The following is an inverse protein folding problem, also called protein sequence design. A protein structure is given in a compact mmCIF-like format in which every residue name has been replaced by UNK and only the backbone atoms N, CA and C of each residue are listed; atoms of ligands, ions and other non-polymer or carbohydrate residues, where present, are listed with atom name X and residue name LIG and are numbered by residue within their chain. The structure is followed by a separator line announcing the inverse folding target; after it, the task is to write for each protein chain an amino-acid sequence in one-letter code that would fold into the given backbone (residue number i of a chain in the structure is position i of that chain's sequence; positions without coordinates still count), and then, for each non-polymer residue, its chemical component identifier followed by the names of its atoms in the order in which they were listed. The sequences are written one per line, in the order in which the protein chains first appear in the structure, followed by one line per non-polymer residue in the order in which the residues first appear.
data_IF_429451776107
#
_entry.id   IF_429451776107
#
_cell.length_a   1.000
_cell.length_b   1.000
_cell.length_c   1.000
_cell.angle_alpha   90.00
_cell.angle_beta   90.00
_cell.angle_gamma   90.00
#
_symmetry.space_group_name_H-M   'P 1'
#
loop_
_entity.id
_entity.type
_entity.pdbx_description
1 polymer ?
#
# COMPACT_ATOMS: atom_id res chain seq x y z
N UNK A 1 10.49 -8.14 15.44
CA UNK A 1 10.05 -7.55 14.34
C UNK A 1 10.71 -6.67 13.80
N UNK A 2 12.03 -7.17 12.75
CA UNK A 2 12.87 -6.15 12.27
C UNK A 2 12.80 -5.86 11.04
N UNK A 3 12.09 -4.22 11.03
CA UNK A 3 11.40 -3.46 10.01
C UNK A 3 12.47 -3.31 9.11
N UNK A 4 12.68 -4.13 7.74
CA UNK A 4 13.98 -3.74 6.69
C UNK A 4 13.13 -2.98 6.09
N UNK A 5 12.87 -1.85 5.94
CA UNK A 5 11.76 -0.56 4.63
C UNK A 5 13.46 0.08 5.12
N UNK A 6 14.07 -0.13 3.87
CA UNK A 6 15.14 0.62 3.28
C UNK A 6 14.90 1.63 2.95
N UNK A 7 15.14 2.91 3.55
CA UNK A 7 14.43 4.61 2.98
C UNK A 7 14.94 4.68 1.67
N UNK A 8 14.86 3.76 0.69
CA UNK A 8 14.75 3.99 -0.13
C UNK A 8 13.74 4.48 -1.28
N UNK A 9 14.38 4.80 -2.30
CA UNK A 9 12.76 5.42 -3.34
C UNK A 9 12.49 3.79 -4.50
N UNK A 10 11.68 3.09 -3.49
CA UNK A 10 11.22 1.63 -4.02
C UNK A 10 10.09 1.93 -5.15
N UNK A 11 11.03 2.10 -6.25
CA UNK A 11 10.32 2.05 -7.38
C UNK A 11 9.34 0.91 -8.47
N UNK A 12 8.22 0.63 -7.77
CA UNK A 12 7.54 -0.15 -8.08
C UNK A 12 7.08 -0.65 -9.30
N UNK A 13 7.82 -1.35 -10.25
CA UNK A 13 7.37 -1.43 -11.46
C UNK A 13 6.03 -1.63 -12.22
N UNK A 14 5.12 -1.06 -12.45
CA UNK A 14 3.82 -1.40 -12.89
C UNK A 14 3.26 -2.46 -13.86
N UNK A 15 2.38 -3.10 -13.10
CA UNK A 15 1.92 -4.48 -13.52
C UNK A 15 1.76 -4.63 -15.08
N UNK A 16 0.82 -3.69 -14.86
CA UNK A 16 -0.10 -3.12 -16.54
C UNK A 16 0.52 -1.77 -16.67
N UNK A 17 0.46 -1.44 -18.00
CA UNK A 17 0.10 0.08 -18.18
C UNK A 17 -1.09 0.80 -17.94
N UNK A 18 -0.98 1.55 -17.41
CA UNK A 18 -2.27 2.51 -16.54
C UNK A 18 -2.76 3.16 -18.04
N UNK A 19 -4.62 2.74 -18.35
CA UNK A 19 -4.76 3.62 -19.11
C UNK A 19 -4.51 5.35 -18.91
N UNK A 20 -4.30 5.73 -20.12
CA UNK A 20 -4.13 7.13 -20.27
C UNK A 20 -4.14 8.59 -19.12
N UNK A 21 -5.81 8.60 -18.88
CA UNK A 21 -6.07 9.20 -18.01
C UNK A 21 -5.97 8.54 -16.84
N UNK A 22 -5.02 7.47 -16.36
CA UNK A 22 -5.09 6.84 -14.84
C UNK A 22 -2.94 7.87 -14.94
N UNK A 23 -2.77 7.33 -16.24
CA UNK A 23 -1.15 7.48 -16.04
C UNK A 23 -0.82 8.97 -15.74
N UNK A 24 -1.68 9.94 -16.03
CA UNK A 24 -1.76 11.51 -15.39
C UNK A 24 -1.50 11.62 -14.01
N UNK A 25 -2.06 10.76 -12.96
CA UNK A 25 -2.64 10.97 -11.43
C UNK A 25 -0.94 10.18 -10.93
N UNK A 26 -0.30 9.55 -11.98
CA UNK A 26 0.81 8.63 -11.37
C UNK A 26 2.18 9.60 -11.69
N UNK A 27 2.12 10.04 -12.69
CA UNK A 27 3.46 10.83 -13.58
C UNK A 27 3.14 12.25 -13.40
N UNK A 28 2.15 12.78 -13.28
CA UNK A 28 1.59 14.56 -13.55
C UNK A 28 1.94 15.04 -12.31
N UNK A 29 2.80 16.28 -12.65
CA UNK A 29 3.17 16.60 -11.33
C UNK A 29 2.59 18.34 -10.98
N UNK A 30 1.03 17.93 -11.27
CA UNK A 30 -0.01 19.23 -10.72
C UNK A 30 -0.53 18.70 -8.88
N UNK A 31 -0.34 19.77 -8.62
CA UNK A 31 -0.69 19.71 -7.15
C UNK A 31 -1.89 18.68 -6.51
N UNK A 32 -3.15 18.44 -7.19
CA UNK A 32 -3.79 17.25 -7.44
C UNK A 32 -3.51 16.23 -7.81
N UNK A 33 -2.30 15.95 -8.60
CA UNK A 33 -2.20 14.43 -8.50
C UNK A 33 -1.03 14.13 -7.64
N UNK A 34 -0.28 15.29 -7.07
CA UNK A 34 0.79 14.90 -5.42
C UNK A 34 -0.12 14.27 -4.62
N UNK A 35 -1.20 15.19 -4.42
CA UNK A 35 -2.67 14.86 -3.22
C UNK A 35 -2.98 13.49 -3.19
N UNK A 36 -3.42 13.16 -4.57
CA UNK A 36 -3.89 11.62 -4.79
C UNK A 36 -2.78 10.58 -4.41
N UNK A 37 -1.86 11.24 -5.35
CA UNK A 37 -0.55 9.70 -5.07
C UNK A 37 -0.07 9.82 -3.45
N UNK A 38 -0.12 10.59 -2.44
CA UNK A 38 -0.05 10.83 -1.11
C UNK A 38 -1.06 9.95 -0.16
N UNK A 39 -2.53 10.37 -0.47
CA UNK A 39 -3.81 9.54 -0.06
C UNK A 39 -3.87 8.19 -0.60
N UNK A 40 -3.64 7.85 -1.96
CA UNK A 40 -3.31 6.36 -2.07
C UNK A 40 -2.42 5.76 -1.57
N UNK A 41 -1.50 6.24 -1.51
CA UNK A 41 -0.40 5.55 -0.32
C UNK A 41 -0.66 5.17 1.05
N UNK A 42 -1.40 6.51 1.84
CA UNK A 42 -2.19 6.48 2.99
C UNK A 42 -2.84 5.16 3.25
N UNK A 43 -3.92 4.82 2.08
CA UNK A 43 -4.95 4.43 2.08
C UNK A 43 -4.35 2.59 1.98
N UNK A 44 -3.59 2.57 0.89
CA UNK A 44 -2.75 1.08 0.89
C UNK A 44 -1.93 0.75 2.17
N UNK A 45 -1.32 1.62 2.95
CA UNK A 45 -0.87 1.20 3.80
C UNK A 45 -1.65 0.88 5.03
N UNK A 46 -2.56 1.93 5.15
CA UNK A 46 -3.56 1.68 6.29
C UNK A 46 -4.39 0.12 5.71
N UNK A 47 -4.71 -0.26 4.47
CA UNK A 47 -4.60 -1.60 4.41
C UNK A 47 -4.22 -2.75 4.51
N UNK A 48 -2.62 -2.17 4.09
CA UNK A 48 -1.90 -3.23 4.59
C UNK A 48 -1.56 -3.72 5.66
N UNK A 49 -1.40 -2.85 6.82
CA UNK A 49 -2.12 -2.88 8.28
C UNK A 49 -2.76 -3.71 8.65
N UNK A 50 -3.95 -3.25 8.72
CA UNK A 50 -5.07 -4.65 9.13
C UNK A 50 -5.79 -5.57 8.59
N UNK A 51 -4.72 -5.81 7.00
CA UNK A 51 -4.88 -6.78 6.76
C UNK A 51 -3.50 -7.75 7.55
N UNK A 52 -2.66 -7.09 7.46
CA UNK A 52 -1.30 -7.84 8.37
C UNK A 52 -2.10 -7.99 9.45
N UNK A 53 -2.90 -7.40 10.52
CA UNK A 53 -3.43 -7.20 11.80
C UNK A 53 -3.95 -8.70 11.81
N UNK A 54 -4.94 -8.43 10.57
CA UNK A 54 -6.48 -9.14 10.91
C UNK A 54 -5.34 -10.79 10.74
N UNK A 55 -4.65 -11.07 9.93
CA UNK A 55 -4.14 -12.13 9.51
C UNK A 55 -3.34 -12.76 10.74
N UNK A 56 -2.71 -11.98 11.66
CA UNK A 56 -2.04 -12.28 13.16
C UNK A 56 -3.22 -12.10 13.93
N UNK A 57 -4.59 -11.68 13.91
CA UNK A 57 -4.92 -12.48 15.07
C UNK A 57 -5.80 -14.00 14.76
N UNK A 58 -6.37 -13.60 13.12
CA UNK A 58 -6.77 -15.07 12.80
C UNK A 58 -5.39 -16.41 13.22
N UNK A 59 -4.54 -16.20 13.38
CA UNK A 59 -2.77 -16.89 13.34
C UNK A 59 -2.78 -17.15 14.86
N UNK A 60 -3.28 -15.85 16.00
CA UNK A 60 -3.25 -16.52 17.46
C UNK A 60 -4.73 -17.06 17.79
N UNK A 61 -5.55 -17.14 17.06
CA UNK A 61 -6.80 -17.89 17.23
C UNK A 61 -7.15 -19.27 16.94
N UNK A 62 -6.18 -20.05 16.73
CA UNK A 62 -5.76 -21.18 16.39
C UNK A 62 -5.84 -22.21 17.64
N UNK A 63 -6.14 -21.61 18.81
CA UNK A 63 -6.11 -22.46 20.20
C UNK A 63 -7.27 -22.09 21.15
N UNK A 64 -8.31 -21.60 20.46
CA UNK A 64 -9.98 -22.00 21.08
C UNK A 64 -10.19 -23.45 20.77
N UNK A 65 -9.96 -24.43 20.95
CA UNK A 65 -10.94 -25.52 20.47
C UNK A 65 -11.33 -25.55 22.16
N UNK A 66 -12.86 -26.16 22.29
CA UNK A 66 -12.94 -26.33 23.55
C UNK A 66 -12.96 -27.84 23.44
#
# INVERSE_FOLDING_TARGET
FKAYYKKGNIILPLICKPPLYLSYLFIGNNPLYRTFRTNIQIYNYTFTFILISYKKNIRINFSYKI
#
